data_IF_528195105506
#
_entry.id   IF_528195105506
#
_cell.length_a   1.000
_cell.length_b   1.000
_cell.length_c   1.000
_cell.angle_alpha   90.00
_cell.angle_beta   90.00
_cell.angle_gamma   90.00
#
_symmetry.space_group_name_H-M   'P 1'
#
loop_
_entity.id
_entity.type
_entity.pdbx_description
1 polymer ?
#
# COMPACT_ATOMS: atom_id res chain seq x y z
N UNK A 1 -6.90 -53.11 -3.83
CA UNK A 1 -5.93 -52.25 -4.94
C UNK A 1 -6.58 -51.33 -4.64
N UNK A 2 -8.52 -51.08 -5.62
CA UNK A 2 -8.99 -50.34 -5.84
C UNK A 2 -9.47 -49.40 -4.32
N UNK A 3 -9.10 -49.90 -3.51
CA UNK A 3 -9.81 -48.75 -2.07
C UNK A 3 -8.12 -47.97 -1.55
N UNK A 4 -6.86 -48.54 -1.52
CA UNK A 4 -5.61 -47.52 -1.60
C UNK A 4 -5.75 -46.37 -2.80
N UNK A 5 -6.08 -46.98 -4.10
CA UNK A 5 -6.31 -45.68 -5.26
C UNK A 5 -7.17 -44.37 -4.73
N UNK A 6 -8.78 -45.39 -4.70
CA UNK A 6 -9.61 -44.05 -4.18
C UNK A 6 -8.86 -43.30 -2.95
N UNK A 7 -8.69 -43.62 -1.72
CA UNK A 7 -7.81 -42.87 -0.64
C UNK A 7 -7.10 -41.92 -1.12
N UNK A 8 -5.54 -42.79 -2.05
CA UNK A 8 -4.32 -41.69 -2.25
C UNK A 8 -5.58 -40.24 -3.14
N UNK A 9 -6.39 -40.83 -3.93
CA UNK A 9 -7.01 -39.34 -4.97
C UNK A 9 -7.89 -39.00 -3.73
N UNK A 10 -8.36 -39.23 -2.83
CA UNK A 10 -9.19 -38.39 -2.29
C UNK A 10 -7.77 -37.24 -1.21
N UNK A 11 -6.98 -37.97 -0.38
CA UNK A 11 -5.81 -37.44 -0.16
C UNK A 11 -5.00 -36.18 -0.85
N UNK A 12 -4.66 -36.61 -2.59
CA UNK A 12 -4.28 -35.48 -3.38
C UNK A 12 -5.52 -34.28 -3.54
N UNK A 13 -6.69 -34.91 -3.61
CA UNK A 13 -7.99 -33.85 -3.69
C UNK A 13 -7.47 -32.48 -3.00
N UNK A 14 -7.69 -33.34 -1.33
CA UNK A 14 -7.86 -32.18 -0.40
C UNK A 14 -6.35 -31.64 0.12
N UNK A 15 -5.13 -31.87 -0.62
CA UNK A 15 -4.28 -31.56 -0.65
C UNK A 15 -4.26 -30.14 -1.65
N UNK A 16 -4.82 -30.29 -2.86
CA UNK A 16 -4.64 -29.42 -3.57
C UNK A 16 -5.68 -28.54 -3.26
N UNK A 17 -6.77 -28.61 -2.64
CA UNK A 17 -7.51 -27.64 -1.78
C UNK A 17 -7.04 -26.76 -0.84
N UNK A 18 -6.75 -27.21 -0.11
CA UNK A 18 -6.23 -26.90 1.35
C UNK A 18 -4.63 -25.50 0.93
N UNK A 19 -3.77 -25.91 -0.35
CA UNK A 19 -2.70 -25.73 -0.95
C UNK A 19 -3.54 -24.52 -1.70
N UNK A 20 -4.46 -24.43 -2.77
CA UNK A 20 -5.21 -23.77 -3.52
C UNK A 20 -5.36 -22.41 -2.73
N UNK A 21 -6.37 -22.59 -1.42
CA UNK A 21 -6.63 -21.66 -0.45
C UNK A 21 -5.46 -20.83 0.34
N UNK A 22 -4.34 -21.18 0.56
CA UNK A 22 -3.42 -20.52 1.25
C UNK A 22 -2.65 -19.77 0.21
N UNK A 23 -2.76 -20.28 -1.30
CA UNK A 23 -2.07 -19.20 -2.50
C UNK A 23 -2.62 -17.94 -2.25
N UNK A 24 -4.41 -18.35 -2.25
CA UNK A 24 -5.20 -17.18 -2.54
C UNK A 24 -5.42 -16.18 -1.59
N UNK A 25 -5.40 -16.56 -0.46
CA UNK A 25 -5.07 -15.63 0.92
C UNK A 25 -4.33 -14.92 0.81
N UNK A 26 -2.59 -15.10 0.54
CA UNK A 26 -1.70 -15.09 0.15
C UNK A 26 -1.64 -13.73 -0.91
N UNK A 27 -1.91 -14.16 -1.86
CA UNK A 27 -2.22 -12.92 -2.79
C UNK A 27 -3.15 -11.99 -2.44
N UNK A 28 -4.31 -12.28 -1.86
CA UNK A 28 -5.06 -11.16 -1.90
C UNK A 28 -4.53 -10.08 -1.00
N UNK A 29 -3.98 -10.64 0.04
CA UNK A 29 -3.06 -10.21 0.91
C UNK A 29 -2.16 -8.80 0.76
N UNK A 30 -1.34 -9.47 -0.61
CA UNK A 30 -0.45 -8.79 -1.10
C UNK A 30 -1.16 -7.65 -1.72
N UNK A 31 -2.24 -7.58 -2.65
CA UNK A 31 -3.11 -7.03 -3.74
C UNK A 31 -3.28 -5.77 -2.44
N UNK A 32 -4.01 -6.09 -0.79
CA UNK A 32 -4.20 -4.93 -0.23
C UNK A 32 -3.40 -4.09 0.46
N UNK A 33 -1.88 -4.65 0.26
CA UNK A 33 -0.97 -4.07 0.80
C UNK A 33 -0.18 -2.78 -0.73
N UNK A 34 -0.47 -3.34 -2.21
CA UNK A 34 -0.44 -2.25 -2.80
C UNK A 34 -0.99 -1.17 -3.26
N UNK A 35 -0.43 -0.19 -3.59
CA UNK A 35 -1.26 1.12 -3.96
C UNK A 35 -2.52 1.93 -3.01
N UNK A 36 -2.28 1.52 -2.16
CA UNK A 36 -2.68 2.78 -0.88
C UNK A 36 -1.69 3.59 -0.13
N UNK A 37 -2.58 4.00 1.07
CA UNK A 37 -1.90 5.17 1.32
C UNK A 37 -2.10 5.20 2.93
N UNK A 38 -1.29 5.16 3.77
CA UNK A 38 -1.01 5.14 4.94
C UNK A 38 -2.25 6.17 5.93
N UNK A 39 -3.19 5.35 6.95
CA UNK A 39 -3.61 6.53 7.35
C UNK A 39 -3.14 7.39 8.53
N UNK A 40 -2.96 8.50 8.15
CA UNK A 40 -1.98 9.37 8.72
C UNK A 40 -2.56 11.13 8.81
N UNK A 41 -2.31 11.81 9.59
CA UNK A 41 -2.63 13.67 9.58
C UNK A 41 -2.86 13.94 8.39
N UNK A 42 -1.74 14.32 7.36
CA UNK A 42 -1.75 14.52 6.03
C UNK A 42 -1.83 13.67 4.65
N UNK A 43 -2.31 12.77 4.56
CA UNK A 43 -2.49 11.37 4.04
C UNK A 43 -4.03 11.64 3.57
N UNK A 44 -4.25 11.33 1.88
CA UNK A 44 -5.20 10.98 1.48
C UNK A 44 -5.74 9.44 2.33
N UNK A 45 -7.39 9.41 1.80
CA UNK A 45 -7.67 7.92 1.65
C UNK A 45 -6.98 6.67 0.90
N UNK A 46 -7.08 7.26 -0.46
CA UNK A 46 -6.60 6.69 -1.79
C UNK A 46 -5.77 7.12 -2.54
N UNK A 47 -5.00 6.04 -2.97
CA UNK A 47 -3.67 6.82 -3.80
C UNK A 47 -4.90 7.68 -5.50
N UNK A 48 -4.03 8.85 -5.82
CA UNK A 48 -4.83 9.27 -6.82
C UNK A 48 -3.77 10.24 -7.67
N UNK A 49 -3.85 10.63 -9.08
CA UNK A 49 -3.55 12.14 -9.49
C UNK A 49 -3.61 13.20 -8.76
N UNK A 50 -2.29 14.02 -8.98
CA UNK A 50 -2.27 15.24 -8.49
C UNK A 50 -1.18 16.32 -8.93
N UNK A 51 -1.98 16.83 -10.05
CA UNK A 51 -1.56 17.73 -10.92
C UNK A 51 -0.03 18.75 -10.48
N UNK A 52 -0.88 19.48 -9.77
CA UNK A 52 -0.09 20.76 -8.76
C UNK A 52 1.11 20.16 -7.84
N UNK A 53 1.41 19.14 -8.19
CA UNK A 53 2.34 18.95 -6.71
C UNK A 53 3.59 19.70 -7.11
N UNK A 54 4.10 20.38 -5.78
CA UNK A 54 5.40 21.32 -6.00
C UNK A 54 6.52 20.59 -6.15
N UNK A 55 7.38 21.53 -6.52
CA UNK A 55 8.56 21.27 -7.25
C UNK A 55 9.11 19.72 -6.46
N UNK A 56 9.62 19.24 -5.75
CA UNK A 56 10.36 18.20 -5.41
C UNK A 56 9.31 16.75 -5.23
N UNK A 57 7.79 17.59 -4.85
CA UNK A 57 6.77 16.42 -4.97
C UNK A 57 6.02 16.16 -5.95
N UNK A 58 6.72 17.03 -7.57
CA UNK A 58 6.68 16.49 -8.83
C UNK A 58 6.55 15.22 -9.21
N UNK A 59 7.29 14.15 -9.29
CA UNK A 59 7.29 13.01 -9.25
C UNK A 59 6.43 12.14 -9.35
N UNK A 60 5.65 12.12 -7.99
CA UNK A 60 4.15 11.54 -7.70
C UNK A 60 2.78 12.16 -8.40
N UNK A 61 2.68 12.91 -9.37
CA UNK A 61 1.83 13.57 -9.94
C UNK A 61 0.39 12.82 -10.42
N UNK A 62 1.55 11.56 -11.05
CA UNK A 62 0.36 10.68 -11.81
C UNK A 62 -0.33 9.96 -10.81
N UNK A 63 0.02 9.62 -9.49
CA UNK A 63 -0.51 8.95 -8.50
C UNK A 63 0.14 8.98 -7.24
N UNK A 64 -0.52 9.87 -6.05
CA UNK A 64 0.51 10.73 -4.77
C UNK A 64 -1.04 9.88 -3.63
N UNK A 65 -0.31 9.87 -2.40
CA UNK A 65 -1.14 9.91 -1.09
C UNK A 65 -1.23 11.63 -0.65
N UNK A 66 -0.19 12.69 -1.08
CA UNK A 66 -0.36 13.92 -0.17
C UNK A 66 -0.97 14.60 -1.48
N UNK A 67 -1.49 15.56 -0.95
CA UNK A 67 -2.62 17.08 -1.60
C UNK A 67 -1.56 17.45 -1.92
N UNK A 68 -1.54 18.81 -2.62
CA UNK A 68 -0.70 19.86 -3.27
C UNK A 68 -0.76 21.41 -2.23
N UNK A 69 -1.44 20.80 -1.36
CA UNK A 69 -1.18 21.48 -0.04
C UNK A 69 0.14 21.49 0.92
N UNK A 70 -0.10 20.19 1.09
CA UNK A 70 0.55 19.11 1.55
C UNK A 70 1.97 19.30 1.10
N UNK A 71 1.96 19.07 -0.85
CA UNK A 71 3.40 19.59 -1.22
C UNK A 71 4.03 20.91 -1.41
N UNK A 72 3.18 21.99 -1.02
CA UNK A 72 3.72 23.24 -0.54
C UNK A 72 4.21 23.44 0.83
N UNK A 73 3.53 23.14 1.71
CA UNK A 73 4.13 23.17 3.08
C UNK A 73 5.48 22.06 3.26
N UNK A 74 5.39 21.15 2.65
CA UNK A 74 6.64 20.41 2.51
C UNK A 74 7.82 20.90 2.49
N UNK A 75 7.73 22.31 1.40
CA UNK A 75 8.99 22.91 1.14
C UNK A 75 8.91 24.43 2.06
N UNK A 76 8.87 24.34 2.55
CA UNK A 76 8.46 25.40 4.36
C UNK A 76 9.28 25.26 4.82
N UNK A 77 9.76 26.44 6.01
CA UNK A 77 9.75 26.45 7.54
C UNK A 77 9.12 26.22 8.21
N UNK A 78 8.91 25.50 9.16
CA UNK A 78 7.76 25.75 10.41
C UNK A 78 6.32 25.31 9.74
N UNK A 79 6.46 24.74 8.72
CA UNK A 79 5.25 24.37 8.16
C UNK A 79 3.58 23.97 8.67
N UNK A 80 2.51 23.96 8.47
CA UNK A 80 1.56 23.77 8.54
C UNK A 80 1.34 22.38 9.11
N UNK A 81 2.11 21.26 8.22
CA UNK A 81 1.77 19.86 8.81
C UNK A 81 2.28 19.37 10.10
N UNK A 82 3.54 19.81 10.69
CA UNK A 82 4.38 19.81 11.85
C UNK A 82 4.59 21.19 12.88
N UNK A 83 4.45 21.87 12.33
CA UNK A 83 5.40 23.47 13.00
C UNK A 83 6.52 22.45 13.18
N UNK A 84 7.40 22.24 11.92
CA UNK A 84 8.54 21.38 12.74
C UNK A 84 9.89 22.26 11.96
N UNK A 85 10.72 22.73 13.25
CA UNK A 85 12.08 24.01 12.86
C UNK A 85 13.21 23.09 12.26
N UNK A 86 13.42 23.27 10.98
CA UNK A 86 14.75 22.93 10.36
C UNK A 86 15.81 23.27 10.36
N UNK A 87 15.99 24.78 11.08
CA UNK A 87 16.97 25.45 11.53
C UNK A 87 17.10 25.38 12.85
N UNK A 88 16.77 24.24 14.00
CA UNK A 88 17.25 24.22 15.57
C UNK A 88 17.71 24.75 15.63
N UNK A 89 19.33 24.20 15.12
CA UNK A 89 20.44 24.07 15.27
C UNK A 89 21.61 25.48 14.66
N UNK A 90 20.69 26.13 13.55
CA UNK A 90 21.00 27.29 13.01
C UNK A 90 21.60 26.50 11.42
#
# INVERSE_FOLDING_TARGET
>A
MAQRMTTQLLLLLVWVAVVGEAQTRTARARTELLNVCMNAKHHKEKPGPEDKLHEQCRPWKKNACCSTNTSQEAHKDVSYLYRFNWNHCG
#
